data_IF_267437574128
#
_entry.id   IF_267437574128
#
_cell.length_a   1.000
_cell.length_b   1.000
_cell.length_c   1.000
_cell.angle_alpha   90.00
_cell.angle_beta   90.00
_cell.angle_gamma   90.00
#
_symmetry.space_group_name_H-M   'P 1'
#
loop_
_entity.id
_entity.type
_entity.pdbx_description
1 polymer ?
#
# COMPACT_ATOMS: atom_id res chain seq x y z
N UNK A 1 16.43 -7.80 37.77
CA UNK A 1 15.23 -6.92 37.43
C UNK A 1 14.98 -5.86 36.26
N UNK A 2 16.48 -5.90 35.12
CA UNK A 2 16.26 -5.46 34.47
C UNK A 2 16.41 -5.70 33.15
N UNK A 3 16.55 -7.16 32.92
CA UNK A 3 16.29 -7.76 31.52
C UNK A 3 15.06 -8.17 31.16
N UNK A 4 13.89 -8.28 32.65
CA UNK A 4 12.50 -8.54 31.98
C UNK A 4 11.81 -7.29 31.60
N UNK A 5 12.57 -6.31 31.94
CA UNK A 5 11.71 -4.86 31.78
C UNK A 5 12.24 -4.50 30.23
N UNK A 6 13.02 -4.90 29.75
CA UNK A 6 14.05 -4.55 28.78
C UNK A 6 13.12 -4.97 27.77
N UNK A 7 12.96 -6.39 27.79
CA UNK A 7 11.75 -7.51 27.05
C UNK A 7 10.68 -7.29 27.10
N UNK A 8 10.05 -6.45 28.16
CA UNK A 8 8.69 -6.17 28.20
C UNK A 8 8.95 -5.03 26.61
N UNK A 9 9.57 -3.84 27.40
CA UNK A 9 9.77 -2.66 26.75
C UNK A 9 9.44 -3.17 25.28
N UNK A 10 10.57 -3.10 24.65
CA UNK A 10 10.99 -3.86 23.73
C UNK A 10 9.41 -4.57 22.75
N UNK A 11 8.97 -5.59 23.53
CA UNK A 11 7.23 -5.93 23.13
C UNK A 11 6.28 -5.31 23.02
N UNK A 12 6.36 -4.28 23.73
CA UNK A 12 5.39 -3.13 23.62
C UNK A 12 5.38 -2.26 22.47
N UNK A 13 6.80 -1.70 22.25
CA UNK A 13 7.42 -0.90 21.43
C UNK A 13 6.62 -1.77 20.10
N UNK A 14 7.09 -3.04 20.17
CA UNK A 14 6.95 -4.20 18.79
C UNK A 14 5.53 -4.03 18.19
N UNK A 15 4.75 -4.09 19.13
CA UNK A 15 2.87 -4.47 19.57
C UNK A 15 2.75 -3.20 18.98
N UNK A 16 2.91 -2.06 19.57
CA UNK A 16 2.58 -0.35 19.50
C UNK A 16 3.04 -0.45 17.82
N UNK A 17 3.72 -0.55 17.34
CA UNK A 17 4.24 -0.07 15.95
C UNK A 17 3.40 -0.98 15.02
N UNK A 18 3.09 -2.45 15.62
CA UNK A 18 2.35 -3.38 14.57
C UNK A 18 0.87 -2.95 15.11
N UNK A 19 0.35 -2.60 15.70
CA UNK A 19 -1.20 -1.43 15.73
C UNK A 19 -1.26 0.19 15.26
N UNK A 20 -0.52 0.64 15.26
CA UNK A 20 -0.07 1.97 14.32
C UNK A 20 -0.08 1.71 13.06
N UNK A 21 0.47 0.73 12.43
CA UNK A 21 0.43 0.52 11.13
C UNK A 21 -0.41 -0.40 10.43
N UNK A 22 -1.24 -1.61 11.43
CA UNK A 22 -2.28 -2.00 11.16
C UNK A 22 -3.75 -1.60 10.99
N UNK A 23 -4.49 -1.02 10.25
CA UNK A 23 -5.48 -0.78 10.04
C UNK A 23 -6.45 0.07 10.72
N UNK A 24 -5.99 1.49 10.40
CA UNK A 24 -7.21 2.79 10.13
C UNK A 24 -7.93 2.21 8.92
N UNK A 25 -8.84 1.35 9.40
CA UNK A 25 -9.73 0.79 8.22
C UNK A 25 -9.89 1.78 6.88
N UNK A 26 -9.22 1.83 6.41
CA UNK A 26 -9.69 2.69 4.65
C UNK A 26 -10.20 1.56 4.37
N UNK A 27 -11.50 0.92 4.46
CA UNK A 27 -12.28 0.28 3.55
C UNK A 27 -12.64 1.10 2.50
N UNK A 28 -11.99 1.58 1.73
CA UNK A 28 -11.96 1.32 0.36
C UNK A 28 -12.23 0.00 -0.42
N UNK A 29 -13.38 -0.96 -1.17
CA UNK A 29 -13.55 -1.81 -0.97
C UNK A 29 -12.38 -2.26 -2.18
N UNK A 30 -11.83 -1.43 -3.14
CA UNK A 30 -10.89 -1.46 -3.78
C UNK A 30 -9.37 -1.42 -3.56
N UNK A 31 -8.95 -1.33 -2.45
CA UNK A 31 -7.74 -1.02 -2.49
C UNK A 31 -6.52 -2.37 -1.95
N UNK A 32 -6.29 -2.48 -2.98
CA UNK A 32 -5.10 -3.73 -2.66
C UNK A 32 -4.47 -3.32 -1.44
N UNK A 33 -3.92 -5.18 -1.38
CA UNK A 33 -3.34 -5.06 0.16
C UNK A 33 -1.90 -4.89 0.23
N UNK A 34 -1.10 -4.84 -1.00
CA UNK A 34 -0.16 -4.44 -1.18
C UNK A 34 0.08 -2.97 -1.38
N UNK A 35 -1.05 -2.34 -1.32
CA UNK A 35 -0.91 -0.54 -1.61
C UNK A 35 -1.42 0.32 -0.04
N UNK A 36 -1.21 1.74 -0.24
CA UNK A 36 -1.26 2.34 0.82
C UNK A 36 -2.20 3.58 -0.22
N UNK A 37 -3.49 3.72 -0.65
CA UNK A 37 -4.51 3.92 -0.26
C UNK A 37 -4.79 5.31 1.04
N UNK A 38 -4.32 6.72 0.00
CA UNK A 38 -5.13 7.63 0.84
C UNK A 38 -6.40 7.91 0.61
N UNK A 39 -7.00 7.96 -0.86
CA UNK A 39 -8.50 7.96 -1.07
C UNK A 39 -8.57 6.93 -2.68
N UNK A 40 -9.62 6.39 -3.28
CA UNK A 40 -10.30 6.13 -4.26
C UNK A 40 -9.06 7.32 -5.83
N UNK A 41 -8.71 7.89 -5.23
CA UNK A 41 -7.68 8.70 -5.99
C UNK A 41 -6.73 8.31 -6.27
N UNK A 42 -5.85 8.03 -5.20
CA UNK A 42 -4.49 8.10 -4.67
C UNK A 42 -3.97 7.18 -4.30
N UNK A 43 -2.92 6.11 -5.01
CA UNK A 43 -2.45 5.05 -4.60
C UNK A 43 -1.65 4.91 -4.89
N UNK A 44 -0.66 4.46 -3.32
CA UNK A 44 0.55 4.81 -3.28
C UNK A 44 1.27 3.33 -2.94
N UNK A 45 1.79 2.40 -4.15
CA UNK A 45 1.94 0.70 -3.89
C UNK A 45 3.54 0.66 -4.43
N UNK A 46 4.28 2.00 -3.79
CA UNK A 46 5.90 1.82 -3.77
C UNK A 46 6.41 0.70 -2.60
N UNK A 47 7.61 -0.02 -3.58
CA UNK A 47 8.39 -0.74 -2.88
C UNK A 47 7.15 -2.11 -2.47
N UNK A 48 6.41 -2.66 -3.05
CA UNK A 48 5.81 -3.33 -2.58
C UNK A 48 5.85 -4.91 -3.45
N UNK A 49 6.72 -5.06 -4.05
CA UNK A 49 7.35 -6.63 -4.87
C UNK A 49 6.46 -6.56 -6.00
N UNK A 50 5.29 -5.71 -6.39
CA UNK A 50 4.33 -5.78 -7.57
C UNK A 50 5.44 -6.48 -8.80
N UNK A 51 4.84 -7.93 -9.13
CA UNK A 51 4.94 -8.10 -10.54
C UNK A 51 4.36 -7.97 -11.57
N UNK A 52 3.26 -7.21 -11.67
CA UNK A 52 1.78 -6.43 -12.27
C UNK A 52 1.37 -5.60 -11.56
N UNK A 53 0.71 -4.67 -12.30
CA UNK A 53 -0.42 -3.28 -12.15
C UNK A 53 -1.31 -4.22 -11.55
N UNK A 54 -1.60 -3.89 -10.13
CA UNK A 54 -2.91 -4.12 -9.40
C UNK A 54 -4.38 -3.44 -9.87
N UNK A 55 -5.12 -4.10 -9.09
CA UNK A 55 -6.45 -3.91 -9.45
C UNK A 55 -6.77 -1.96 -9.04
N UNK A 56 -7.42 -1.33 -10.21
CA UNK A 56 -7.17 0.28 -9.57
C UNK A 56 -8.60 0.48 -9.91
N UNK A 57 -9.29 1.91 -9.42
CA UNK A 57 -10.26 2.27 -9.69
C UNK A 57 -10.76 3.00 -10.49
N UNK A 58 -11.46 3.54 -11.34
CA UNK A 58 -11.93 4.41 -12.46
C UNK A 58 -11.74 5.96 -12.08
N UNK A 59 -11.59 5.93 -10.83
CA UNK A 59 -11.56 7.57 -10.16
C UNK A 59 -10.05 7.86 -9.43
N UNK A 60 -9.09 6.84 -9.82
CA UNK A 60 -7.67 6.80 -9.61
C UNK A 60 -7.25 8.06 -10.52
N UNK A 61 -6.73 8.92 -10.14
CA UNK A 61 -5.98 10.30 -10.25
C UNK A 61 -4.18 9.99 -10.36
N UNK A 62 -3.65 9.37 -9.01
CA UNK A 62 -2.12 8.98 -9.23
C UNK A 62 -2.33 7.54 -8.66
N UNK A 63 -1.01 6.95 -9.37
CA UNK A 63 -0.69 5.37 -9.23
C UNK A 63 0.61 5.28 -9.22
N UNK A 64 1.24 5.54 -8.16
CA UNK A 64 2.49 5.32 -7.42
C UNK A 64 3.15 3.98 -7.85
N UNK A 65 3.55 3.47 -8.74
CA UNK A 65 4.10 2.28 -8.62
C UNK A 65 5.64 1.55 -8.43
N UNK A 66 6.10 2.75 -8.05
CA UNK A 66 8.20 3.50 -8.40
C UNK A 66 8.35 1.87 -7.12
N UNK A 67 9.57 1.67 -7.46
CA UNK A 67 10.45 0.42 -6.95
C UNK A 67 9.46 -1.22 -6.89
N UNK A 68 8.77 -1.50 -7.48
CA UNK A 68 8.64 -2.72 -7.82
C UNK A 68 9.16 -3.68 -9.16
N UNK A 69 9.20 -5.03 -9.43
CA UNK A 69 9.19 -5.71 -10.15
C UNK A 69 8.57 -5.60 -11.58
N UNK A 70 7.62 -4.94 -11.91
CA UNK A 70 6.93 -4.73 -13.01
C UNK A 70 7.82 -4.88 -14.14
N UNK A 71 8.01 -5.78 -15.08
CA UNK A 71 8.77 -5.48 -16.09
C UNK A 71 7.76 -5.75 -17.49
N UNK A 72 6.52 -6.14 -17.39
CA UNK A 72 5.60 -5.65 -18.87
C UNK A 72 4.30 -4.92 -17.77
N UNK A 73 4.39 -4.34 -18.97
CA UNK A 73 2.92 -3.16 -18.86
C UNK A 73 1.89 -3.76 -20.31
N UNK A 74 0.82 -4.76 -19.74
CA UNK A 74 -0.16 -5.24 -21.08
C UNK A 74 -0.55 -4.13 -21.60
N UNK A 75 -1.00 -4.30 -22.63
CA UNK A 75 -1.28 -3.25 -23.77
C UNK A 75 -3.17 -3.08 -22.76
N UNK A 76 -3.80 -2.20 -23.13
CA UNK A 76 -5.00 -1.93 -22.40
C UNK A 76 -5.06 -1.63 -20.76
N UNK A 77 -4.35 -2.15 -20.17
CA UNK A 77 -4.44 -2.02 -18.80
C UNK A 77 -4.03 -1.11 -17.89
N UNK A 78 -4.44 0.07 -18.10
CA UNK A 78 -4.12 1.66 -18.15
C UNK A 78 -5.94 2.30 -18.67
N UNK A 79 -6.13 1.69 -19.68
CA UNK A 79 -7.46 2.21 -20.67
C UNK A 79 -8.31 2.63 -19.80
N UNK A 80 -8.84 1.93 -18.51
CA UNK A 80 -10.04 2.89 -17.72
C UNK A 80 -9.73 3.99 -16.99
N UNK A 81 -8.23 4.11 -17.06
CA UNK A 81 -7.65 5.40 -16.09
C UNK A 81 -7.48 6.73 -17.00
N UNK A 82 -8.77 6.85 -17.12
CA UNK A 82 -8.94 8.21 -18.05
C UNK A 82 -8.27 9.48 -17.51
N UNK A 83 -8.46 9.45 -16.08
CA UNK A 83 -8.03 10.64 -15.42
C UNK A 83 -6.86 10.95 -14.95
N UNK A 84 -5.90 10.32 -15.06
CA UNK A 84 -4.23 9.22 -14.27
C UNK A 84 -3.53 10.72 -14.99
N UNK A 85 -2.95 10.89 -13.48
CA UNK A 85 -1.53 12.36 -13.90
C UNK A 85 -0.53 11.15 -14.25
N UNK A 86 0.30 11.39 -15.06
CA UNK A 86 1.31 10.94 -15.99
C UNK A 86 2.46 11.79 -15.39
#
# INVERSE_FOLDING_TARGET
MNFLRYIINLYIIFKCISTAFGQINKISPTCPAACNCLDETLMHCQHADLIRIPPTSTKTLTLDLRFNKIEIIPEGVLNHLHKLNI
#
